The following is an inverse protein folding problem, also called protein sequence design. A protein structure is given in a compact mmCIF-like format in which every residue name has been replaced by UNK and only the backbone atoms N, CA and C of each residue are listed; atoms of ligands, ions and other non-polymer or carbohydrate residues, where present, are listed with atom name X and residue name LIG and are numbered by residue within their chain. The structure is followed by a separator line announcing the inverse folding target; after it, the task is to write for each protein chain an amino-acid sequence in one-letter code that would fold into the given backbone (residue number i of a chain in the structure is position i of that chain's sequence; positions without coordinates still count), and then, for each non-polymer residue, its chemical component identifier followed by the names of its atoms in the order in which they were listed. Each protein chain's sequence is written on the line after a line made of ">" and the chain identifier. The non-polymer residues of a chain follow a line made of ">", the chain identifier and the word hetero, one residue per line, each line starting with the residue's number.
data_IF_492183255294
#
_entry.id   IF_492183255294
#
_cell.length_a   1.000
_cell.length_b   1.000
_cell.length_c   1.000
_cell.angle_alpha   90.00
_cell.angle_beta   90.00
_cell.angle_gamma   90.00
#
_symmetry.space_group_name_H-M   'P 1'
#
loop_
_entity.id
_entity.type
_entity.pdbx_description
1 polymer ?
#
# COMPACT_ATOMS: atom_id res chain seq x y z
N UNK A 1 25.46 41.00 -35.99
CA UNK A 1 26.46 39.76 -35.24
C UNK A 1 25.65 38.52 -35.63
N UNK A 2 26.32 37.68 -35.17
CA UNK A 2 25.89 36.08 -36.02
C UNK A 2 24.91 35.52 -34.84
N UNK A 3 23.96 34.52 -34.82
CA UNK A 3 23.21 34.29 -34.15
C UNK A 3 22.86 32.80 -34.24
N UNK A 4 23.22 31.63 -33.59
CA UNK A 4 22.90 30.31 -33.56
C UNK A 4 21.52 29.89 -32.33
N UNK A 5 20.78 28.99 -32.12
CA UNK A 5 19.71 28.47 -31.68
C UNK A 5 19.96 26.88 -31.36
N UNK A 6 20.04 26.69 -30.13
CA UNK A 6 19.82 25.63 -29.36
C UNK A 6 18.79 25.35 -28.82
N UNK A 7 18.24 24.21 -29.55
CA UNK A 7 16.89 23.47 -28.89
C UNK A 7 17.26 22.79 -27.90
N UNK A 8 16.11 22.67 -26.52
CA UNK A 8 16.65 21.58 -25.38
C UNK A 8 15.11 20.91 -25.22
N UNK A 9 14.61 19.98 -24.83
CA UNK A 9 14.13 19.23 -24.96
C UNK A 9 14.10 18.57 -23.17
N UNK A 10 12.66 18.88 -22.34
CA UNK A 10 12.80 18.51 -21.13
C UNK A 10 11.53 17.58 -21.08
N UNK A 11 11.78 16.25 -21.23
CA UNK A 11 11.04 14.90 -20.99
C UNK A 11 11.09 14.60 -19.11
N UNK A 12 9.51 14.95 -18.68
CA UNK A 12 8.80 14.42 -17.59
C UNK A 12 8.40 12.81 -17.61
N UNK A 13 9.43 12.28 -17.49
CA UNK A 13 9.18 10.32 -17.19
C UNK A 13 8.85 9.88 -16.08
N UNK A 14 8.81 10.64 -15.37
CA UNK A 14 8.14 10.77 -13.90
C UNK A 14 7.07 10.05 -13.90
N UNK A 15 6.17 9.80 -12.41
CA UNK A 15 4.84 9.58 -12.56
C UNK A 15 4.53 11.25 -11.54
N UNK A 16 5.29 11.83 -11.54
CA UNK A 16 5.11 13.43 -10.50
C UNK A 16 5.20 14.50 -11.59
N UNK A 17 4.13 15.88 -11.68
CA UNK A 17 4.44 16.53 -12.34
C UNK A 17 4.74 17.65 -12.01
N UNK A 18 5.64 18.38 -12.75
CA UNK A 18 6.97 19.83 -13.16
C UNK A 18 5.50 21.14 -12.88
N UNK A 19 5.77 21.81 -11.78
CA UNK A 19 4.86 22.34 -11.78
C UNK A 19 5.17 23.62 -11.83
N UNK A 20 6.57 23.60 -12.14
CA UNK A 20 7.11 25.38 -11.77
C UNK A 20 9.01 24.71 -12.33
N UNK A 21 9.26 25.78 -13.30
CA UNK A 21 11.09 25.80 -13.80
C UNK A 21 11.53 27.12 -13.29
N UNK A 22 12.58 27.21 -12.87
CA UNK A 22 13.64 28.34 -12.43
C UNK A 22 14.75 28.13 -13.28
N UNK A 23 15.30 29.60 -13.91
CA UNK A 23 16.49 29.64 -14.47
C UNK A 23 17.42 30.71 -13.46
N UNK A 24 18.18 30.05 -13.40
CA UNK A 24 19.59 31.43 -12.79
C UNK A 24 21.07 30.71 -13.47
N UNK A 25 21.93 31.60 -12.83
CA UNK A 25 23.39 31.34 -13.19
C UNK A 25 23.86 31.18 -14.68
N UNK A 26 23.29 32.04 -15.54
CA UNK A 26 23.98 32.12 -16.64
C UNK A 26 24.17 33.64 -17.33
N UNK A 27 25.58 33.81 -18.01
CA UNK A 27 25.48 35.01 -18.77
C UNK A 27 24.68 36.02 -19.68
N UNK A 28 23.93 37.08 -19.16
CA UNK A 28 23.06 37.58 -20.34
C UNK A 28 23.74 37.75 -21.80
N UNK A 29 25.37 38.18 -21.54
CA UNK A 29 25.95 38.50 -22.55
C UNK A 29 26.22 37.27 -23.95
N UNK A 30 26.02 36.39 -23.56
CA UNK A 30 26.12 35.28 -24.74
C UNK A 30 24.51 34.86 -25.16
N UNK A 31 23.95 35.59 -24.50
CA UNK A 31 22.07 34.74 -25.35
C UNK A 31 21.50 36.63 -25.77
N UNK A 32 20.63 36.26 -27.14
CA UNK A 32 19.63 37.06 -27.43
C UNK A 32 18.91 37.40 -26.49
N UNK A 33 18.77 38.71 -25.98
CA UNK A 33 17.91 39.06 -24.32
C UNK A 33 16.01 38.74 -25.28
N UNK A 34 15.40 38.57 -26.46
CA UNK A 34 14.31 38.00 -26.50
C UNK A 34 14.11 36.84 -26.54
N UNK A 35 14.96 36.06 -26.47
CA UNK A 35 14.95 34.46 -26.83
C UNK A 35 16.29 33.77 -26.10
N UNK A 36 16.41 34.49 -24.77
CA UNK A 36 17.28 34.27 -23.31
C UNK A 36 16.62 32.95 -22.34
N UNK A 37 17.39 31.93 -22.08
CA UNK A 37 16.79 31.10 -20.94
C UNK A 37 15.98 31.29 -19.77
N UNK A 38 16.03 32.81 -19.24
CA UNK A 38 15.23 32.93 -18.42
C UNK A 38 13.64 33.37 -19.19
N UNK A 39 13.50 34.06 -20.67
CA UNK A 39 12.45 33.86 -21.19
C UNK A 39 11.80 33.06 -21.41
N UNK A 40 12.47 31.70 -21.75
CA UNK A 40 11.92 30.85 -22.41
C UNK A 40 12.09 29.71 -21.52
N UNK A 41 12.74 29.51 -20.35
CA UNK A 41 12.39 28.27 -19.54
C UNK A 41 12.43 28.26 -18.18
N UNK A 42 11.57 29.69 -17.83
CA UNK A 42 11.04 29.78 -16.54
C UNK A 42 9.34 29.33 -16.42
N UNK A 43 8.87 29.26 -15.53
CA UNK A 43 7.49 29.26 -15.14
C UNK A 43 7.01 28.19 -16.15
N UNK A 44 7.17 27.48 -16.49
CA UNK A 44 7.07 26.04 -17.59
C UNK A 44 6.63 24.84 -16.36
N UNK A 45 5.27 24.39 -16.86
CA UNK A 45 4.74 23.26 -16.22
C UNK A 45 4.78 22.18 -16.90
N UNK A 46 5.18 21.07 -16.71
CA UNK A 46 5.27 19.80 -17.42
C UNK A 46 4.60 18.79 -17.13
N UNK A 47 3.59 18.23 -17.11
CA UNK A 47 2.82 17.26 -16.60
C UNK A 47 3.46 15.99 -16.78
N UNK A 48 3.61 14.84 -15.65
CA UNK A 48 3.78 13.50 -15.78
C UNK A 48 3.54 13.00 -17.34
N UNK A 49 4.70 12.08 -17.72
CA UNK A 49 4.72 11.55 -19.04
C UNK A 49 4.75 12.52 -20.28
N UNK A 50 5.12 13.61 -20.20
CA UNK A 50 5.11 14.75 -21.38
C UNK A 50 6.68 15.46 -21.29
N UNK A 51 6.59 16.00 -22.02
CA UNK A 51 8.51 16.64 -22.86
C UNK A 51 7.71 18.03 -22.77
N UNK A 52 8.12 19.29 -22.75
CA UNK A 52 8.41 20.60 -23.55
C UNK A 52 9.59 20.53 -24.34
N UNK A 53 9.36 21.49 -25.21
CA UNK A 53 10.41 21.73 -26.09
C UNK A 53 10.62 23.09 -26.56
N UNK A 54 11.92 23.77 -26.01
CA UNK A 54 12.02 25.38 -26.16
C UNK A 54 13.44 25.26 -27.42
N UNK A 55 13.20 26.72 -27.69
CA UNK A 55 14.73 27.15 -28.60
C UNK A 55 15.06 28.50 -27.54
N UNK A 56 16.34 28.06 -27.46
CA UNK A 56 16.97 29.79 -26.44
C UNK A 56 18.27 30.58 -27.89
N UNK A 57 18.06 31.44 -27.89
CA UNK A 57 19.18 31.83 -29.17
C UNK A 57 20.33 32.18 -28.15
N UNK A 58 21.72 32.31 -29.11
CA UNK A 58 22.89 32.34 -28.90
C UNK A 58 23.67 33.26 -29.52
N UNK A 59 24.45 34.39 -29.27
CA UNK A 59 25.32 34.87 -30.01
C UNK A 59 26.58 34.01 -30.47
N UNK A 60 26.38 34.50 -31.83
CA UNK A 60 27.68 33.08 -32.04
C UNK A 60 29.18 33.16 -31.59
N UNK A 61 29.67 34.04 -31.04
CA UNK A 61 30.99 33.91 -30.73
C UNK A 61 30.70 33.55 -29.30
N UNK A 62 29.56 33.26 -28.76
CA UNK A 62 29.74 32.81 -27.19
C UNK A 62 30.30 31.38 -27.15
N UNK A 63 31.53 31.17 -26.34
CA UNK A 63 32.33 29.76 -26.42
C UNK A 63 31.38 28.91 -25.46
N UNK A 64 31.36 28.91 -24.16
CA UNK A 64 30.52 28.52 -23.04
C UNK A 64 29.23 29.20 -22.64
N UNK A 65 27.94 28.56 -22.55
CA UNK A 65 26.31 28.89 -22.45
C UNK A 65 26.05 28.35 -21.19
N UNK A 66 26.31 28.16 -20.46
CA UNK A 66 26.21 27.41 -19.39
C UNK A 66 24.43 27.82 -18.83
N UNK A 67 23.77 26.86 -18.70
CA UNK A 67 22.42 27.70 -17.72
C UNK A 67 22.36 26.62 -16.65
N UNK A 68 21.71 27.17 -15.32
CA UNK A 68 20.93 26.37 -14.52
C UNK A 68 19.49 26.38 -14.34
N UNK A 69 19.23 25.34 -14.21
CA UNK A 69 17.88 25.05 -14.19
C UNK A 69 17.36 24.38 -13.29
N UNK A 70 16.09 24.51 -12.67
CA UNK A 70 15.67 23.68 -11.43
C UNK A 70 14.30 23.91 -11.56
N UNK A 71 13.80 22.49 -11.42
CA UNK A 71 12.25 21.66 -11.37
C UNK A 71 11.87 21.56 -10.42
N UNK A 72 10.62 22.19 -9.78
CA UNK A 72 10.07 21.96 -8.86
C UNK A 72 9.06 21.15 -9.14
N UNK A 73 8.30 19.72 -8.43
CA UNK A 73 7.41 19.05 -8.78
C UNK A 73 6.31 19.02 -7.86
N UNK A 74 5.49 18.65 -8.28
CA UNK A 74 4.05 18.72 -7.61
C UNK A 74 4.01 18.24 -5.65
N UNK A 75 4.89 17.17 -5.08
CA UNK A 75 4.97 16.66 -4.81
C UNK A 75 6.43 17.46 -3.93
N UNK A 76 6.52 18.81 -3.94
CA UNK A 76 7.64 19.71 -3.91
C UNK A 76 8.86 19.24 -3.84
N UNK A 77 9.38 17.81 -3.79
CA UNK A 77 10.62 17.96 -4.23
C UNK A 77 11.15 18.49 -5.48
N UNK A 78 12.59 18.38 -5.63
CA UNK A 78 13.34 19.27 -6.46
C UNK A 78 14.23 18.68 -7.03
N UNK A 79 14.35 19.05 -8.79
CA UNK A 79 15.88 18.84 -8.78
C UNK A 79 16.39 20.21 -9.85
N UNK A 80 17.61 20.13 -9.92
CA UNK A 80 18.40 21.07 -10.61
C UNK A 80 19.80 20.70 -10.98
N UNK A 81 19.68 20.90 -12.35
CA UNK A 81 20.94 20.69 -13.24
C UNK A 81 21.14 22.13 -14.00
N UNK A 82 22.47 21.70 -14.22
CA UNK A 82 23.28 22.82 -14.95
C UNK A 82 23.65 22.27 -16.33
N UNK A 83 23.55 22.81 -17.67
CA UNK A 83 23.85 22.26 -18.98
C UNK A 83 24.74 23.74 -19.49
N UNK A 84 25.56 23.15 -20.18
CA UNK A 84 26.20 24.06 -21.42
C UNK A 84 24.75 24.07 -22.97
N UNK A 85 24.90 25.39 -23.66
CA UNK A 85 23.38 25.23 -23.88
C UNK A 85 24.17 25.09 -25.56
N UNK A 86 25.33 25.74 -25.73
CA UNK A 86 26.36 25.24 -27.40
C UNK A 86 26.63 23.93 -27.52
N UNK A 87 26.61 22.77 -26.51
CA UNK A 87 26.34 21.40 -26.44
C UNK A 87 25.65 21.03 -27.25
N UNK A 88 24.47 21.69 -28.06
CA UNK A 88 23.55 21.65 -29.17
C UNK A 88 24.20 21.78 -29.97
N UNK A 89 25.19 22.48 -30.62
CA UNK A 89 26.24 22.60 -31.58
C UNK A 89 27.79 22.30 -31.86
N UNK A 90 27.55 20.71 -30.84
CA UNK A 90 28.93 19.96 -30.66
C UNK A 90 29.89 20.67 -29.84
N UNK A 91 29.58 22.06 -29.38
CA UNK A 91 30.91 22.31 -27.97
C UNK A 91 30.43 21.56 -26.96
N UNK A 92 31.29 21.57 -25.92
CA UNK A 92 31.51 21.33 -24.60
C UNK A 92 30.66 20.25 -23.86
N UNK A 93 30.09 19.09 -23.75
CA UNK A 93 28.89 18.34 -23.19
C UNK A 93 29.55 18.47 -21.52
N UNK A 94 29.01 19.81 -20.66
CA UNK A 94 28.88 19.81 -19.17
C UNK A 94 27.46 19.88 -19.24
N UNK A 95 27.22 18.65 -18.43
CA UNK A 95 26.39 18.59 -17.63
C UNK A 95 26.22 18.21 -15.87
N UNK A 96 25.74 19.03 -15.10
CA UNK A 96 25.67 18.47 -13.43
C UNK A 96 24.36 18.80 -13.21
N UNK A 97 24.13 17.52 -12.28
CA UNK A 97 22.87 17.63 -11.96
C UNK A 97 23.35 17.55 -9.99
N UNK A 98 22.93 18.60 -9.31
CA UNK A 98 23.44 18.90 -8.13
C UNK A 98 21.99 18.90 -7.16
N UNK A 99 21.13 19.01 -7.54
CA UNK A 99 19.93 18.60 -6.46
C UNK A 99 19.15 17.04 -6.96
N UNK A 100 19.39 16.14 -6.23
CA UNK A 100 18.99 15.02 -7.22
C UNK A 100 17.65 14.39 -6.21
N UNK A 101 16.67 14.53 -6.62
CA UNK A 101 15.12 13.66 -5.91
C UNK A 101 15.07 12.59 -6.79
N UNK A 102 15.15 13.22 -8.52
CA UNK A 102 15.43 12.08 -9.58
C UNK A 102 16.03 11.86 -10.12
N UNK A 103 16.01 10.74 -10.71
CA UNK A 103 17.59 10.43 -11.90
C UNK A 103 16.98 11.03 -13.17
N UNK A 104 18.48 11.56 -13.28
CA UNK A 104 18.40 12.89 -14.33
C UNK A 104 19.37 12.22 -15.77
N UNK A 105 19.07 12.60 -17.14
CA UNK A 105 20.27 11.96 -18.04
C UNK A 105 19.82 13.21 -19.07
N UNK A 106 20.71 13.64 -20.05
CA UNK A 106 20.87 13.76 -21.03
C UNK A 106 21.32 13.14 -22.10
N UNK A 107 20.79 14.07 -23.14
CA UNK A 107 21.24 12.74 -25.01
C UNK A 107 21.20 14.32 -25.72
N UNK A 108 22.13 13.96 -27.34
CA UNK A 108 22.01 14.86 -28.03
C UNK A 108 21.24 14.43 -29.06
N UNK A 109 20.66 14.84 -29.78
CA UNK A 109 19.75 14.50 -31.05
C UNK A 109 19.58 15.31 -31.91
N UNK A 110 20.00 15.20 -33.55
CA UNK A 110 19.74 16.41 -34.15
C UNK A 110 19.95 17.43 -33.80
N UNK A 111 20.79 18.21 -32.98
CA UNK A 111 21.33 19.29 -31.92
C UNK A 111 20.29 19.75 -31.64
N UNK A 112 19.56 18.87 -30.69
CA UNK A 112 18.86 19.20 -29.42
C UNK A 112 18.77 18.48 -28.54
N UNK A 113 19.27 19.00 -27.35
CA UNK A 113 19.58 18.84 -25.96
C UNK A 113 18.65 17.91 -25.54
N UNK A 114 18.27 16.64 -25.07
CA UNK A 114 17.22 16.27 -24.48
C UNK A 114 17.44 15.54 -22.88
N UNK A 115 16.95 17.02 -21.84
CA UNK A 115 17.24 15.66 -20.62
C UNK A 115 16.22 15.14 -20.18
N UNK A 116 16.51 13.53 -20.08
CA UNK A 116 14.88 13.17 -19.19
C UNK A 116 15.34 12.97 -17.90
N UNK A 117 13.54 13.26 -17.35
CA UNK A 117 13.86 12.86 -15.89
C UNK A 117 12.94 11.95 -15.88
N UNK A 118 13.57 10.45 -14.80
CA UNK A 118 12.81 9.04 -14.68
C UNK A 118 12.92 9.32 -13.19
N UNK A 119 11.85 8.75 -12.24
CA UNK A 119 11.42 8.15 -10.88
C UNK A 119 13.12 7.45 -11.12
N UNK A 120 13.72 7.50 -9.87
CA UNK A 120 14.44 6.42 -8.59
C UNK A 120 13.90 5.05 -8.74
N UNK A 121 14.58 3.93 -8.52
CA UNK A 121 13.98 2.99 -8.19
C UNK A 121 13.00 2.92 -6.81
N UNK A 122 13.38 3.22 -6.57
CA UNK A 122 12.99 3.90 -5.04
C UNK A 122 11.64 4.37 -4.93
N UNK A 123 11.27 5.16 -6.29
CA UNK A 123 9.88 5.91 -6.16
C UNK A 123 9.09 4.67 -6.91
N UNK A 124 9.48 3.96 -7.73
CA UNK A 124 9.17 2.78 -9.01
C UNK A 124 7.89 1.98 -7.44
N UNK A 125 9.27 1.47 -6.94
CA UNK A 125 8.92 0.47 -5.66
C UNK A 125 7.53 0.96 -5.01
N UNK A 126 7.74 2.59 -4.23
CA UNK A 126 6.52 3.09 -3.74
C UNK A 126 5.10 3.42 -4.56
N UNK A 127 5.32 3.48 -6.13
CA UNK A 127 4.24 3.88 -6.84
C UNK A 127 3.47 2.12 -7.25
N UNK A 128 4.71 0.96 -6.97
CA UNK A 128 4.21 -0.29 -7.46
C UNK A 128 3.23 -0.92 -5.73
N UNK A 129 4.10 0.00 -4.82
CA UNK A 129 3.28 -0.45 -3.66
C UNK A 129 2.00 0.36 -2.91
N UNK A 130 1.41 1.30 -3.82
CA UNK A 130 0.72 1.95 -3.57
C UNK A 130 -0.25 1.17 -4.31
N UNK A 131 -0.11 1.04 -5.96
CA UNK A 131 -1.36 0.09 -6.66
C UNK A 131 -1.72 -0.96 -6.03
N UNK A 132 -0.65 -1.92 -5.43
CA UNK A 132 -0.71 -3.41 -5.09
C UNK A 132 -1.88 -2.97 -3.88
N UNK A 133 -1.15 -1.69 -2.66
CA UNK A 133 -2.65 -1.41 -2.27
C UNK A 133 -3.86 -1.12 -2.37
N UNK A 134 -4.20 -0.32 -3.28
CA UNK A 134 -5.34 -0.22 -4.06
C UNK A 134 -6.38 -1.31 -4.70
N UNK A 135 -5.15 -2.47 -5.16
CA UNK A 135 -6.03 -3.93 -5.44
C UNK A 135 -6.09 -4.87 -4.16
N UNK A 136 -5.72 -4.26 -3.13
CA UNK A 136 -5.68 -5.05 -1.78
C UNK A 136 -7.38 -4.63 -1.33
N UNK A 137 -6.98 -3.07 -1.42
CA UNK A 137 -8.63 -2.76 -1.14
C UNK A 137 -9.63 -3.08 -2.02
N UNK A 138 -9.71 -3.34 -3.01
CA UNK A 138 -10.90 -3.53 -4.23
C UNK A 138 -10.94 -4.67 -3.60
N UNK A 139 -10.46 -5.56 -3.52
CA UNK A 139 -10.34 -7.33 -3.02
C UNK A 139 -11.24 -7.59 -1.56
N UNK A 140 -10.60 -6.81 -1.43
CA UNK A 140 -11.70 -6.46 0.52
C UNK A 140 -13.12 -5.49 0.24
N UNK A 141 -13.09 -5.30 -0.41
CA UNK A 141 -14.59 -4.47 -0.97
C UNK A 141 -15.61 -5.88 -1.92
N UNK A 142 -14.36 -6.96 -2.19
CA UNK A 142 -15.59 -8.28 -2.86
C UNK A 142 -15.28 -9.20 -1.77
N UNK A 143 -14.88 -9.05 -0.37
CA UNK A 143 -14.50 -9.97 0.54
C UNK A 143 -13.85 -11.25 0.13
N UNK A 144 -13.18 -10.79 -0.67
CA UNK A 144 -11.60 -11.93 -1.11
C UNK A 144 -10.62 -11.55 -0.29
N UNK A 145 -10.66 -11.97 1.12
CA UNK A 145 -9.81 -11.93 2.15
C UNK A 145 -7.88 -12.28 1.61
N UNK A 146 -7.90 -13.98 1.25
CA UNK A 146 -7.16 -14.23 0.54
C UNK A 146 -6.21 -13.47 -0.31
N UNK A 147 -7.09 -12.58 -1.20
CA UNK A 147 -6.23 -12.21 -2.51
C UNK A 147 -6.01 -10.73 -1.51
N UNK A 148 -6.50 -10.07 -0.75
CA UNK A 148 -6.39 -8.57 -0.07
C UNK A 148 -5.12 -8.73 0.17
N UNK A 149 -5.09 -9.99 1.64
CA UNK A 149 -3.68 -10.22 2.34
C UNK A 149 -2.67 -10.20 1.19
N UNK A 150 -2.62 -11.16 -0.22
CA UNK A 150 -1.33 -11.49 -1.17
C UNK A 150 -0.92 -10.02 -1.72
N UNK A 151 -2.01 -9.45 -1.91
CA UNK A 151 -1.50 -7.83 -2.33
C UNK A 151 -1.01 -7.17 -1.45
N UNK A 152 -1.34 -6.89 -0.21
CA UNK A 152 -0.81 -6.35 1.50
C UNK A 152 0.68 -7.15 1.14
N UNK A 153 1.02 -8.44 1.53
CA UNK A 153 2.65 -9.08 1.50
C UNK A 153 3.18 -7.97 0.06
N UNK A 154 2.79 -8.33 -1.13
CA UNK A 154 3.71 -7.83 -1.87
C UNK A 154 3.81 -6.11 -1.87
N UNK A 155 2.53 -5.02 -1.32
CA UNK A 155 2.93 -3.81 -1.28
C UNK A 155 3.76 -3.70 -0.51
N UNK A 156 4.20 -4.55 0.57
CA UNK A 156 4.44 -4.60 1.70
C UNK A 156 6.30 -4.77 1.94
N UNK A 157 6.72 -5.50 0.64
CA UNK A 157 8.04 -5.97 -0.11
C UNK A 157 8.44 -4.72 -0.60
N UNK A 158 7.63 -4.06 -0.87
CA UNK A 158 8.14 -2.62 -1.87
C UNK A 158 8.27 -1.75 -1.34
N UNK A 159 7.53 -1.58 -0.11
CA UNK A 159 7.18 0.13 0.15
C UNK A 159 8.47 0.16 1.06
N UNK A 160 9.18 1.95 1.16
CA UNK A 160 9.90 2.51 1.59
C UNK A 160 9.65 3.15 2.57
N UNK A 161 8.53 3.87 1.84
CA UNK A 161 7.76 5.50 2.62
C UNK A 161 7.37 5.53 3.98
N UNK A 162 7.51 5.48 5.01
CA UNK A 162 6.57 5.60 6.04
C UNK A 162 5.35 5.44 5.90
N UNK A 163 4.88 6.48 5.65
CA UNK A 163 2.84 6.50 5.28
C UNK A 163 2.35 5.47 4.64
N UNK A 164 3.37 4.80 3.49
CA UNK A 164 2.83 3.92 3.13
C UNK A 164 2.78 2.53 3.78
N UNK A 165 3.83 2.61 4.57
CA UNK A 165 4.28 1.33 5.38
C UNK A 165 2.94 1.36 6.48
N UNK A 166 2.67 2.52 7.08
CA UNK A 166 1.79 2.92 8.29
C UNK A 166 0.52 2.33 7.68
N UNK A 167 -0.27 2.85 6.51
CA UNK A 167 -1.36 2.39 5.70
C UNK A 167 -1.28 1.20 5.29
N UNK A 168 -0.36 0.40 4.82
CA UNK A 168 -0.50 -1.18 4.76
C UNK A 168 -1.02 -1.91 5.83
N UNK A 169 0.17 -1.47 6.62
CA UNK A 169 -0.51 -1.93 8.21
C UNK A 169 -1.34 -1.77 9.05
N UNK A 170 -2.40 -0.55 8.91
CA UNK A 170 -3.68 -0.19 9.02
C UNK A 170 -4.87 -1.10 8.19
N UNK A 171 -4.01 -1.40 6.88
CA UNK A 171 -5.26 -1.91 5.76
C UNK A 171 -5.04 -3.56 6.08
N UNK A 172 -3.92 -4.55 6.62
CA UNK A 172 -3.50 -5.51 6.83
C UNK A 172 -4.76 -5.96 8.17
N UNK A 173 -4.81 -5.02 8.96
CA UNK A 173 -5.14 -5.05 10.31
C UNK A 173 -6.71 -4.97 10.03
N UNK A 174 -7.71 -4.22 9.12
CA UNK A 174 -9.01 -4.19 8.49
C UNK A 174 -9.14 -5.51 8.12
N UNK A 175 -8.54 -6.15 7.44
CA UNK A 175 -8.60 -7.34 6.50
C UNK A 175 -8.73 -8.49 7.19
N UNK A 176 -7.60 -8.14 8.13
CA UNK A 176 -7.69 -9.49 9.18
C UNK A 176 -8.99 -9.84 10.40
N UNK A 177 -9.07 -8.13 10.56
CA UNK A 177 -10.48 -8.16 11.48
C UNK A 177 -11.71 -8.46 10.87
N UNK A 178 -12.31 -8.03 9.25
CA UNK A 178 -13.24 -8.32 8.67
C UNK A 178 -13.28 -9.99 8.36
N UNK A 179 -12.30 -10.63 8.33
CA UNK A 179 -12.17 -12.27 7.85
C UNK A 179 -12.20 -12.93 9.04
N UNK A 180 -12.03 -12.24 10.43
CA UNK A 180 -12.26 -13.01 11.58
C UNK A 180 -13.68 -12.48 11.98
N UNK A 181 -14.49 -11.72 11.51
CA UNK A 181 -16.41 -11.08 11.33
C UNK A 181 -16.45 -12.50 10.46
N UNK A 182 -16.08 -12.51 9.57
CA UNK A 182 -16.81 -13.74 8.37
C UNK A 182 -16.66 -14.77 9.24
N UNK A 183 -15.15 -15.15 9.75
CA UNK A 183 -15.52 -16.69 10.67
C UNK A 183 -16.45 -16.75 11.56
N UNK A 184 -16.76 -15.35 11.90
CA UNK A 184 -17.37 -15.69 13.21
C UNK A 184 -19.35 -15.54 12.98
N UNK A 185 -19.32 -14.81 11.65
CA UNK A 185 -20.69 -15.42 11.40
C UNK A 185 -21.20 -16.69 10.88
N UNK A 186 -20.15 -17.15 9.99
CA UNK A 186 -19.87 -18.74 9.98
C UNK A 186 -20.27 -19.74 10.78
N UNK A 187 -19.54 -19.17 11.97
CA UNK A 187 -19.43 -20.32 13.20
C UNK A 187 -20.97 -20.28 13.93
N UNK A 188 -21.48 -18.76 14.13
CA UNK A 188 -22.74 -18.73 14.58
C UNK A 188 -23.78 -19.52 13.73
N UNK A 189 -23.97 -19.37 12.32
CA UNK A 189 -24.28 -20.02 11.50
C UNK A 189 -24.57 -21.62 11.93
N UNK A 190 -23.01 -22.31 11.87
CA UNK A 190 -23.20 -23.74 12.57
C UNK A 190 -23.57 -23.87 13.68
N UNK A 191 -23.61 -23.37 14.98
CA UNK A 191 -24.15 -23.27 16.12
C UNK A 191 -25.54 -23.61 15.82
N UNK A 192 -25.94 -22.66 14.95
CA UNK A 192 -27.96 -22.62 15.24
C UNK A 192 -28.42 -23.76 14.68
N UNK A 193 -27.74 -24.16 13.65
CA UNK A 193 -27.31 -26.00 13.37
C UNK A 193 -27.07 -26.76 14.02
N UNK A 194 -27.00 -26.95 14.85
CA UNK A 194 -26.38 -27.86 15.91
C UNK A 194 -25.23 -28.64 15.85
N UNK A 195 -24.40 -28.14 14.70
CA UNK A 195 -22.95 -28.28 14.07
C UNK A 195 -21.91 -27.86 14.81
N UNK A 196 -21.84 -28.13 16.42
CA UNK A 196 -21.11 -27.67 17.30
C UNK A 196 -19.46 -27.85 17.42
N UNK A 197 -18.87 -29.27 16.76
CA UNK A 197 -17.34 -28.99 16.39
C UNK A 197 -17.19 -28.47 15.02
N UNK A 198 -18.05 -28.09 14.34
CA UNK A 198 -17.83 -27.35 13.06
C UNK A 198 -17.82 -25.75 13.13
N UNK A 199 -18.82 -25.08 14.32
CA UNK A 199 -18.63 -24.11 14.95
C UNK A 199 -17.89 -23.91 15.95
N UNK A 200 -17.08 -24.41 16.58
CA UNK A 200 -15.80 -24.47 17.23
C UNK A 200 -14.64 -24.27 16.57
N UNK A 201 -14.57 -24.84 14.91
CA UNK A 201 -13.31 -25.03 14.53
C UNK A 201 -13.70 -23.15 14.01
N UNK A 202 -14.79 -23.06 13.52
CA UNK A 202 -15.01 -21.33 12.93
C UNK A 202 -14.90 -20.50 13.71
N UNK A 203 -15.13 -20.33 15.34
CA UNK A 203 -14.82 -19.64 15.78
C UNK A 203 -12.97 -19.51 16.79
N UNK A 204 -12.57 -20.77 16.29
CA UNK A 204 -11.18 -21.04 17.00
C UNK A 204 -10.29 -20.14 15.27
N UNK A 205 -11.28 -19.99 14.09
CA UNK A 205 -10.02 -19.07 13.25
C UNK A 205 -10.73 -18.39 13.07
N UNK A 206 -11.75 -17.52 13.41
CA UNK A 206 -12.18 -16.03 13.71
C UNK A 206 -10.82 -15.39 14.86
N UNK A 207 -10.76 -16.15 16.03
CA UNK A 207 -9.69 -15.62 16.93
C UNK A 207 -8.49 -15.68 16.91
N UNK A 208 -8.10 -16.34 15.35
CA UNK A 208 -6.86 -16.45 15.56
C UNK A 208 -6.68 -15.40 14.48
N UNK A 209 -7.87 -14.56 13.16
CA UNK A 209 -7.27 -13.41 12.73
C UNK A 209 -7.75 -12.29 13.73
N UNK A 210 -9.03 -12.23 14.73
CA UNK A 210 -8.29 -10.74 15.36
C UNK A 210 -7.57 -10.82 16.18
N UNK A 211 -6.56 -11.98 16.65
CA UNK A 211 -5.13 -11.61 16.98
C UNK A 211 -4.72 -11.43 16.38
N UNK A 212 -4.31 -11.35 14.82
CA UNK A 212 -3.17 -11.02 13.71
C UNK A 212 -3.60 -9.45 13.72
N UNK A 213 -4.75 -8.96 13.71
CA UNK A 213 -5.35 -7.70 13.53
C UNK A 213 -4.98 -6.98 14.86
N UNK A 214 -4.75 -7.04 16.28
CA UNK A 214 -4.76 -6.49 17.44
C UNK A 214 -3.19 -6.55 17.08
N UNK A 215 -2.02 -7.51 17.09
CA UNK A 215 -0.51 -7.03 16.70
C UNK A 215 -0.35 -6.49 15.88
N UNK A 216 -1.08 -5.80 14.69
CA UNK A 216 -0.65 -4.58 13.71
C UNK A 216 -1.56 -3.61 14.31
N UNK A 217 -2.80 -3.07 14.77
CA UNK A 217 -3.19 -2.39 15.46
C UNK A 217 -4.48 -2.82 16.96
N UNK A 218 -3.77 -2.22 17.64
CA UNK A 218 -4.99 -2.08 18.95
C UNK A 218 -6.01 -1.62 18.79
N UNK A 219 -7.24 -2.18 19.29
CA UNK A 219 -8.36 -2.01 18.89
C UNK A 219 -9.15 -2.99 19.99
N UNK A 220 -9.68 -1.68 20.77
CA UNK A 220 -10.57 -2.61 22.44
C UNK A 220 -11.60 -3.40 21.75
N UNK A 221 -11.95 -2.72 20.66
CA UNK A 221 -13.33 -4.02 20.42
C UNK A 221 -12.79 -5.18 19.46
N UNK A 222 -11.23 -5.36 18.92
CA UNK A 222 -10.76 -6.39 18.94
C UNK A 222 -10.64 -7.57 19.84
N UNK A 223 -10.64 -6.51 20.86
CA UNK A 223 -10.06 -7.42 21.99
C UNK A 223 -11.15 -8.10 22.60
N UNK A 224 -12.46 -7.75 22.50
CA UNK A 224 -13.74 -7.80 22.72
C UNK A 224 -13.86 -8.95 21.89
N UNK A 225 -13.89 -9.02 20.69
CA UNK A 225 -14.32 -9.97 19.53
C UNK A 225 -13.28 -11.50 19.91
N UNK A 226 -12.26 -10.95 20.20
CA UNK A 226 -11.20 -12.59 21.06
C UNK A 226 -11.85 -13.06 22.05
N UNK A 227 -12.11 -12.31 23.19
CA UNK A 227 -12.51 -12.68 24.25
C UNK A 227 -14.37 -13.32 23.90
N UNK A 228 -15.35 -12.88 22.97
CA UNK A 228 -16.19 -13.65 22.76
C UNK A 228 -15.96 -14.51 21.65
N UNK A 229 -15.16 -14.98 20.99
CA UNK A 229 -14.41 -16.16 20.49
C UNK A 229 -14.09 -17.01 21.54
N UNK A 230 -13.67 -16.76 22.51
CA UNK A 230 -13.09 -18.09 23.37
C UNK A 230 -14.29 -18.26 24.50
N UNK A 231 -15.15 -17.51 24.34
CA UNK A 231 -16.38 -17.84 25.16
C UNK A 231 -17.22 -18.81 24.01
N UNK A 232 -17.76 -18.69 22.94
CA UNK A 232 -17.87 -19.38 21.77
C UNK A 232 -17.06 -20.88 21.83
N UNK A 233 -16.01 -20.56 21.88
CA UNK A 233 -15.50 -22.14 21.78
C UNK A 233 -15.57 -22.98 23.21
N UNK A 234 -15.47 -22.42 24.64
CA UNK A 234 -15.66 -23.17 25.25
C UNK A 234 -17.31 -23.26 25.94
N UNK A 235 -17.92 -22.79 25.27
CA UNK A 235 -19.81 -23.38 25.25
C UNK A 235 -19.57 -24.37 24.66
N UNK A 236 -19.15 -24.73 22.60
CA UNK A 236 -19.53 -25.57 22.02
C UNK A 236 -18.79 -26.52 22.60
N UNK A 237 -17.23 -26.55 23.04
CA UNK A 237 -16.73 -27.90 24.09
C UNK A 237 -17.36 -28.55 24.87
N UNK A 238 -17.98 -27.51 25.93
CA UNK A 238 -19.01 -28.40 26.56
C UNK A 238 -20.31 -29.24 26.33
N UNK A 239 -20.75 -28.13 24.56
CA UNK A 239 -22.01 -29.13 24.13
C UNK A 239 -21.91 -30.29 23.52
N UNK A 240 -20.40 -30.51 23.00
CA UNK A 240 -19.77 -31.70 22.55
C UNK A 240 -19.66 -32.84 23.65
N UNK A 241 -18.83 -32.11 24.60
CA UNK A 241 -18.64 -32.84 25.95
C UNK A 241 -19.82 -33.80 26.35
N UNK A 242 -21.16 -33.01 26.48
CA UNK A 242 -22.42 -33.44 26.55
C UNK A 242 -22.96 -34.44 25.77
N UNK A 243 -23.23 -34.24 24.59
CA UNK A 243 -23.38 -35.21 23.58
C UNK A 243 -22.65 -36.67 23.46
N UNK A 244 -21.37 -36.12 23.43
CA UNK A 244 -20.37 -37.20 24.06
C UNK A 244 -21.32 -38.82 25.11
N UNK A 245 -21.47 -37.99 26.85
CA UNK A 245 -22.19 -38.33 27.40
C UNK A 245 -23.26 -39.07 27.32
N UNK A 246 -24.27 -38.51 26.67
CA UNK A 246 -25.56 -38.39 26.20
C UNK A 246 -25.54 -40.03 25.62
N UNK A 247 -24.96 -40.18 24.44
CA UNK A 247 -24.85 -41.15 23.53
C UNK A 247 -23.90 -42.67 24.00
N UNK A 248 -22.97 -42.15 25.07
CA UNK A 248 -22.59 -43.14 25.76
C UNK A 248 -23.14 -43.83 27.09
N UNK A 249 -24.71 -42.87 27.57
CA UNK A 249 -25.30 -43.46 28.62
C UNK A 249 -26.21 -44.26 27.64
N UNK A 250 -26.92 -43.54 26.35
CA UNK A 250 -27.88 -44.44 25.55
C UNK A 250 -27.22 -45.66 25.51
N UNK A 251 -26.16 -46.24 24.91
CA UNK A 251 -25.72 -47.25 25.04
C UNK A 251 -25.73 -48.21 26.23
N UNK A 252 -25.46 -47.75 27.26
CA UNK A 252 -25.54 -48.10 28.60
C UNK A 252 -26.87 -48.64 29.26
N UNK A 253 -27.80 -47.76 28.68
CA UNK A 253 -29.11 -47.62 28.66
C UNK A 253 -29.88 -49.23 27.79
N UNK A 254 -28.94 -49.36 26.77
CA UNK A 254 -29.59 -50.62 25.77
C UNK A 254 -28.42 -51.95 26.29
N UNK A 255 -27.99 -51.51 27.12
CA UNK A 255 -26.87 -52.86 27.94
C UNK A 255 -27.95 -52.84 29.18
N UNK A 256 -29.10 -52.60 29.72
CA UNK A 256 -29.58 -52.54 30.93
C UNK A 256 -28.59 -52.28 31.95
N UNK A 257 -27.38 -51.06 31.52
CA UNK A 257 -26.49 -50.78 32.99
C UNK A 257 -27.11 -49.10 33.48
N UNK A 258 -28.61 -49.26 33.93
CA UNK A 258 -29.21 -48.06 34.54
C UNK A 258 -28.48 -47.21 34.96
N UNK A 259 -27.82 -47.78 36.37
CA UNK A 259 -27.27 -47.07 37.62
C UNK A 259 -26.07 -46.33 36.62
N UNK A 260 -25.48 -46.53 36.08
CA UNK A 260 -24.07 -45.98 35.48
C UNK A 260 -25.02 -44.95 34.39
N UNK A 261 -25.70 -45.06 33.46
CA UNK A 261 -26.78 -44.79 32.82
C UNK A 261 -26.65 -43.33 33.27
N UNK A 262 -27.38 -43.45 34.44
CA UNK A 262 -27.98 -42.48 35.22
C UNK A 262 -27.01 -41.68 35.57
N UNK A 263 -26.03 -41.86 35.77
CA UNK A 263 -24.72 -40.85 36.40
C UNK A 263 -24.54 -40.49 35.26
N UNK A 264 -24.10 -40.41 33.93
CA UNK A 264 -23.52 -39.88 32.79
C UNK A 264 -24.52 -39.04 32.06
N UNK A 265 -25.92 -39.09 32.37
CA UNK A 265 -27.16 -38.54 32.13
C UNK A 265 -27.35 -36.84 32.92
N UNK A 266 -26.48 -37.17 33.92
CA UNK A 266 -26.27 -35.99 34.57
C UNK A 266 -24.96 -35.01 34.56
N UNK A 267 -24.28 -35.99 34.59
CA UNK A 267 -22.88 -34.98 33.80
C UNK A 267 -23.03 -34.85 32.32
N UNK A 268 -24.02 -35.03 31.54
CA UNK A 268 -24.19 -34.50 30.34
C UNK A 268 -25.19 -33.35 30.28
N UNK A 269 -26.11 -33.23 31.64
CA UNK A 269 -27.21 -31.99 31.97
C UNK A 269 -26.17 -30.82 32.64
N UNK A 270 -25.26 -31.62 33.45
CA UNK A 270 -24.31 -30.62 33.92
C UNK A 270 -23.78 -30.06 32.61
N UNK A 271 -23.04 -30.11 32.09
CA UNK A 271 -22.31 -29.79 30.95
C UNK A 271 -23.16 -28.69 29.89
N UNK A 272 -24.64 -29.34 29.18
CA UNK A 272 -25.36 -28.41 29.27
C UNK A 272 -25.52 -27.47 29.71
N UNK A 273 -25.91 -27.19 31.40
CA UNK A 273 -26.08 -26.15 31.67
C UNK A 273 -24.60 -25.26 31.47
N UNK A 274 -23.57 -25.90 31.41
CA UNK A 274 -22.14 -24.63 31.67
C UNK A 274 -22.23 -24.36 30.33
N UNK A 275 -22.23 -24.95 29.45
CA UNK A 275 -22.74 -24.26 28.11
C UNK A 275 -23.24 -23.11 27.66
N UNK A 276 -24.65 -23.51 28.08
CA UNK A 276 -25.52 -21.90 28.12
C UNK A 276 -25.41 -21.02 28.62
N UNK A 277 -24.56 -21.54 30.26
CA UNK A 277 -23.79 -20.31 30.75
C UNK A 277 -22.84 -19.35 29.85
N UNK A 278 -21.94 -20.02 29.44
CA UNK A 278 -21.28 -19.07 27.73
C UNK A 278 -21.70 -18.96 27.03
N UNK A 279 -22.72 -19.64 26.79
CA UNK A 279 -23.06 -18.76 25.44
C UNK A 279 -24.17 -17.64 25.57
N UNK A 280 -24.89 -17.77 26.59
CA UNK A 280 -26.00 -16.49 27.55
C UNK A 280 -25.08 -14.95 27.16
N UNK A 281 -23.86 -14.82 27.11
CA UNK A 281 -23.26 -13.69 27.08
C UNK A 281 -23.55 -13.07 25.98
N UNK A 282 -24.35 -13.09 25.21
CA UNK A 282 -24.47 -12.29 24.00
C UNK A 282 -24.58 -10.36 24.84
N UNK A 283 -24.20 -9.86 23.16
CA UNK A 283 -24.16 -7.96 22.96
C UNK A 283 -25.23 -7.54 24.52
N UNK A 284 -24.65 -7.33 25.71
CA UNK A 284 -25.29 -6.21 26.52
C UNK A 284 -24.65 -4.78 26.30
#
# INVERSE_FOLDING_TARGET
>A
MGTTSSTIKIVNDTSTDIVNTSVYDFDSFDFVKSNDPSSNLNGLSINAKRSVERIVDLFSPASHCPVTVTLTFKDKSEDTFRIDLKYAEGCCARFDHSRRSHKMSHTLDNKKIIVTIENTAEQNKNEEAEESLRRARQAMRRRLYDQALDHLCHAKNLASKADIVREIRSEESEVYSSYGDSMFEEGLFMERTERFQSAEGKFSSAKSFFQRSLKLVYSGETQEKIRFSELKISGNKSTNTAKELENDASVMVENEEYETALDKYEAALRKYKEAKRKQKYEYS
#
